data_IF_674021449317
#
_entry.id   IF_674021449317
#
_cell.length_a   1.000
_cell.length_b   1.000
_cell.length_c   1.000
_cell.angle_alpha   90.00
_cell.angle_beta   90.00
_cell.angle_gamma   90.00
#
_symmetry.space_group_name_H-M   'P 1'
#
loop_
_entity.id
_entity.type
_entity.pdbx_description
1 polymer ?
#
# COMPACT_ATOMS: atom_id res chain seq x y z
N UNK A 1 19.72 16.62 -22.77
CA UNK A 1 19.42 17.07 -22.04
C UNK A 1 18.94 18.71 -22.16
N UNK A 2 17.77 18.99 -22.45
CA UNK A 2 15.96 18.54 -21.69
C UNK A 2 15.04 19.05 -22.46
N UNK A 3 14.68 18.10 -23.23
CA UNK A 3 13.36 18.64 -24.28
C UNK A 3 12.06 17.56 -23.71
N UNK A 4 12.81 16.18 -23.22
CA UNK A 4 11.03 15.48 -23.30
C UNK A 4 10.85 15.58 -21.39
N UNK A 5 11.54 16.36 -20.89
CA UNK A 5 10.82 16.42 -19.49
C UNK A 5 9.52 17.61 -19.22
N UNK A 6 9.27 18.53 -20.18
CA UNK A 6 8.26 19.61 -20.43
C UNK A 6 7.16 18.66 -20.20
N UNK A 7 7.49 17.98 -21.83
CA UNK A 7 5.76 17.34 -22.27
C UNK A 7 5.46 16.88 -21.25
N UNK A 8 6.08 15.72 -20.29
CA UNK A 8 4.73 15.37 -19.42
C UNK A 8 4.30 16.25 -18.74
N UNK A 9 5.04 17.14 -17.92
CA UNK A 9 4.14 17.91 -16.89
C UNK A 9 3.10 18.55 -17.70
N UNK A 10 2.59 18.79 -18.78
CA UNK A 10 1.29 19.32 -19.72
C UNK A 10 0.77 18.42 -19.65
N UNK A 11 1.10 17.03 -20.23
CA UNK A 11 -0.33 16.26 -20.03
C UNK A 11 -0.53 15.22 -18.87
N UNK A 12 -0.31 16.01 -17.46
CA UNK A 12 -0.77 16.15 -16.34
C UNK A 12 -1.65 16.43 -15.83
N UNK A 13 -1.83 17.40 -16.06
CA UNK A 13 -2.54 19.25 -16.74
C UNK A 13 -3.78 18.96 -16.72
N UNK A 14 -3.83 17.93 -17.83
CA UNK A 14 -5.29 17.73 -18.46
C UNK A 14 -6.34 16.82 -17.70
N UNK A 15 -5.52 15.84 -17.01
CA UNK A 15 -6.82 15.23 -16.58
C UNK A 15 -6.33 14.69 -15.28
N UNK A 16 -6.67 15.99 -14.42
CA UNK A 16 -6.69 15.88 -12.52
C UNK A 16 -7.55 14.29 -12.06
N UNK A 17 -7.91 14.25 -12.81
CA UNK A 17 -8.62 12.54 -12.59
C UNK A 17 -7.70 11.14 -12.55
N UNK A 18 -6.83 11.28 -12.89
CA UNK A 18 -5.77 10.28 -12.82
C UNK A 18 -4.33 10.29 -12.18
N UNK A 19 -4.96 11.32 -11.51
CA UNK A 19 -4.12 11.12 -9.94
C UNK A 19 -4.75 10.93 -8.55
N UNK A 20 -6.08 11.04 -9.18
CA UNK A 20 -7.49 10.72 -7.91
C UNK A 20 -7.60 8.88 -7.84
N UNK A 21 -6.71 8.23 -8.51
CA UNK A 21 -6.89 6.62 -8.80
C UNK A 21 -5.74 5.99 -8.92
N UNK A 22 -5.11 5.06 -7.85
CA UNK A 22 -4.32 3.61 -8.46
C UNK A 22 -4.69 2.28 -8.28
N UNK A 23 -4.28 1.23 -9.56
CA UNK A 23 -4.41 0.18 -9.23
C UNK A 23 -3.35 -0.66 -8.89
N UNK A 24 -3.53 -2.07 -8.40
CA UNK A 24 -2.44 -2.56 -7.96
C UNK A 24 -2.90 -3.93 -7.53
N UNK A 25 -2.21 -4.50 -7.19
CA UNK A 25 -2.55 -6.38 -6.08
C UNK A 25 -2.53 -5.72 -4.65
N UNK A 26 -4.01 -6.30 -4.66
CA UNK A 26 -4.09 -6.06 -2.81
C UNK A 26 -3.05 -6.85 -1.58
N UNK A 27 -2.68 -6.32 -0.57
CA UNK A 27 -1.86 -6.96 0.48
C UNK A 27 -2.63 -7.26 1.15
N UNK A 28 -2.43 -8.34 2.35
CA UNK A 28 -2.99 -8.77 3.55
C UNK A 28 -1.99 -8.54 4.09
N UNK A 29 -2.41 -8.36 5.26
CA UNK A 29 -1.52 -8.17 6.66
C UNK A 29 -1.57 -9.62 7.46
N UNK A 30 -1.02 -10.87 7.12
CA UNK A 30 -0.67 -11.93 8.10
C UNK A 30 0.45 -12.37 9.03
N UNK A 31 0.15 -12.12 10.00
CA UNK A 31 0.67 -12.37 11.58
C UNK A 31 1.95 -11.32 11.73
N UNK A 32 1.80 -10.09 11.30
CA UNK A 32 2.46 -8.89 11.06
C UNK A 32 3.91 -8.91 9.91
N UNK A 33 2.96 -10.43 8.91
CA UNK A 33 3.86 -9.83 7.32
C UNK A 33 3.01 -9.54 6.39
N UNK A 34 3.51 -8.86 5.80
CA UNK A 34 2.65 -8.06 4.69
C UNK A 34 3.05 -9.12 2.72
N UNK A 35 1.84 -9.97 2.75
CA UNK A 35 1.78 -10.55 1.53
C UNK A 35 0.70 -10.00 0.71
N UNK A 36 1.14 -9.78 -0.33
CA UNK A 36 0.69 -9.45 -1.83
C UNK A 36 -0.67 -10.64 -2.05
N UNK A 37 -1.04 -10.39 -2.28
CA UNK A 37 -2.34 -11.56 -3.01
C UNK A 37 -2.15 -12.09 -4.23
N UNK A 38 -1.54 -12.44 -4.89
CA UNK A 38 -0.90 -13.10 -6.48
C UNK A 38 -2.43 -13.52 -7.07
N UNK A 39 -3.45 -12.71 -7.88
CA UNK A 39 -4.29 -12.85 -8.61
C UNK A 39 -5.43 -11.90 -8.42
N UNK A 40 -5.09 -11.06 -7.45
CA UNK A 40 -5.80 -10.04 -6.76
C UNK A 40 -5.88 -8.66 -7.89
N UNK A 41 -6.78 -7.73 -8.00
CA UNK A 41 -7.08 -6.90 -8.10
C UNK A 41 -7.21 -5.85 -7.32
N UNK A 42 -6.88 -4.65 -6.57
CA UNK A 42 -7.11 -3.41 -6.29
C UNK A 42 -7.31 -2.49 -7.17
N UNK A 43 -8.50 -1.56 -6.74
CA UNK A 43 -8.25 0.24 -6.98
C UNK A 43 -8.67 1.37 -5.81
N UNK A 44 -8.06 2.07 -5.53
CA UNK A 44 -8.09 3.07 -4.46
C UNK A 44 -8.12 4.32 -5.22
N UNK A 45 -9.35 4.79 -4.87
CA UNK A 45 -9.94 5.66 -5.47
C UNK A 45 -10.24 7.03 -4.05
N UNK A 46 -9.45 8.16 -4.72
CA UNK A 46 -10.21 9.69 -3.55
C UNK A 46 -11.24 9.76 -4.40
N UNK A 47 -12.41 10.03 -3.50
CA UNK A 47 -14.01 10.62 -3.74
C UNK A 47 -13.93 11.40 -2.73
N UNK A 48 -14.10 12.92 -2.99
CA UNK A 48 -14.24 14.00 -1.88
C UNK A 48 -12.98 13.65 -0.76
N UNK A 49 -13.78 13.32 0.41
CA UNK A 49 -13.20 13.14 1.66
C UNK A 49 -12.98 11.99 2.61
N UNK A 50 -13.32 11.22 1.35
CA UNK A 50 -13.24 9.38 1.94
C UNK A 50 -12.09 9.01 0.62
N UNK A 51 -11.16 8.02 1.06
CA UNK A 51 -10.61 6.99 0.07
C UNK A 51 -11.66 5.76 0.16
N UNK A 52 -12.23 5.56 -1.26
CA UNK A 52 -12.65 4.22 -1.82
C UNK A 52 -11.49 3.49 -2.37
N UNK A 53 -11.52 1.96 -1.25
CA UNK A 53 -11.24 1.09 -1.89
C UNK A 53 -11.99 -0.09 -2.43
N UNK A 54 -11.66 -0.66 -3.80
CA UNK A 54 -12.32 -1.97 -4.34
C UNK A 54 -11.07 -2.86 -4.09
N UNK A 55 -11.22 -3.94 -4.04
CA UNK A 55 -10.34 -5.03 -4.22
C UNK A 55 -11.12 -6.41 -4.09
N UNK A 56 -10.68 -7.00 -5.20
CA UNK A 56 -11.01 -8.58 -5.83
C UNK A 56 -10.11 -9.39 -5.20
N UNK A 57 -10.24 -10.34 -4.44
CA UNK A 57 -9.38 -11.28 -3.92
C UNK A 57 -9.81 -12.87 -3.96
N UNK A 58 -9.63 -13.08 -5.63
CA UNK A 58 -9.97 -14.67 -6.30
C UNK A 58 -11.86 -14.38 -5.95
N UNK A 59 -12.50 -14.75 -5.36
CA UNK A 59 -14.13 -14.89 -5.60
C UNK A 59 -14.42 -13.68 -5.28
N UNK A 60 -13.90 -13.21 -3.88
CA UNK A 60 -14.23 -12.62 -3.11
C UNK A 60 -13.66 -10.66 -3.82
N UNK A 61 -15.33 -10.23 -2.73
CA UNK A 61 -15.24 -8.69 -3.29
C UNK A 61 -15.48 -7.95 -1.72
N UNK A 62 -14.08 -7.06 -2.11
CA UNK A 62 -14.22 -6.06 -0.39
C UNK A 62 -14.30 -4.41 -1.30
N UNK A 63 -14.85 -4.04 -0.28
CA UNK A 63 -15.69 -2.61 -0.66
C UNK A 63 -15.04 -1.79 0.16
N UNK A 64 -14.01 -1.13 1.01
CA UNK A 64 -14.03 -0.61 1.97
C UNK A 64 -13.57 1.47 1.74
N UNK A 65 -14.41 1.87 2.64
CA UNK A 65 -14.35 3.41 2.71
C UNK A 65 -13.55 4.14 4.06
N UNK A 66 -12.21 5.11 4.00
CA UNK A 66 -12.09 5.37 4.54
C UNK A 66 -11.81 6.75 4.85
N UNK A 67 -12.00 7.27 5.75
CA UNK A 67 -12.09 8.93 5.92
C UNK A 67 -10.65 9.35 5.48
N UNK A 68 -10.42 10.21 4.56
CA UNK A 68 -8.58 10.88 4.29
C UNK A 68 -8.43 11.65 5.94
N UNK A 69 -9.34 12.25 6.23
CA UNK A 69 -9.63 12.62 7.99
C UNK A 69 -8.88 11.55 9.01
N UNK A 70 -8.77 10.82 8.83
CA UNK A 70 -8.95 9.24 9.61
C UNK A 70 -7.44 8.17 9.32
N UNK A 71 -6.33 9.13 8.25
CA UNK A 71 -5.16 8.21 7.68
C UNK A 71 -4.29 8.92 8.71
N UNK A 72 -3.72 7.88 9.65
CA UNK A 72 -2.57 8.65 9.99
C UNK A 72 -0.71 8.12 9.43
N UNK A 73 -0.97 7.16 8.29
CA UNK A 73 0.64 7.37 7.98
C UNK A 73 -0.03 7.15 6.45
N UNK A 74 0.94 7.64 5.37
CA UNK A 74 0.59 7.04 3.91
C UNK A 74 2.31 6.85 3.90
N UNK A 75 2.54 5.67 3.31
CA UNK A 75 4.16 5.48 2.97
C UNK A 75 4.10 4.38 1.77
N UNK A 76 5.61 4.43 1.39
CA UNK A 76 5.94 3.25 0.23
C UNK A 76 7.16 2.28 1.01
N UNK A 77 6.43 1.24 0.99
CA UNK A 77 7.97 0.82 1.23
C UNK A 77 8.43 -0.25 0.46
N UNK A 78 9.52 -0.97 0.71
CA UNK A 78 9.69 -1.95 -0.21
C UNK A 78 10.32 -3.69 0.60
N UNK A 79 9.47 -4.92 0.30
CA UNK A 79 10.20 -5.46 1.19
C UNK A 79 10.24 -6.40 -0.30
N UNK A 80 10.63 -7.82 0.42
CA UNK A 80 11.33 -9.47 -0.10
C UNK A 80 10.15 -10.08 0.25
N UNK A 81 10.26 -11.26 -0.52
CA UNK A 81 9.02 -12.18 -0.69
C UNK A 81 9.89 -13.09 0.57
N UNK A 82 9.51 -13.45 1.56
CA UNK A 82 9.84 -14.15 2.53
C UNK A 82 9.26 -15.50 1.84
N UNK A 83 8.42 -15.80 1.37
CA UNK A 83 7.99 -16.97 0.92
C UNK A 83 8.73 -17.92 0.04
N UNK A 84 10.16 -17.16 -0.78
CA UNK A 84 11.00 -17.49 -1.89
C UNK A 84 12.08 -18.57 -0.86
N UNK A 85 12.29 -17.57 0.20
CA UNK A 85 13.42 -18.48 1.12
C UNK A 85 13.10 -19.30 2.02
N UNK A 86 11.10 -19.42 2.19
CA UNK A 86 11.09 -20.58 2.49
C UNK A 86 10.75 -21.74 1.70
N UNK A 87 10.42 -21.88 0.51
CA UNK A 87 10.26 -22.51 -0.57
C UNK A 87 11.75 -23.35 -1.10
N UNK A 88 12.29 -21.94 -1.17
CA UNK A 88 14.20 -22.67 -1.23
C UNK A 88 15.01 -23.60 0.07
N UNK A 89 14.43 -22.79 0.98
CA UNK A 89 14.80 -23.96 2.47
C UNK A 89 13.63 -25.13 2.32
N UNK A 90 12.92 -25.74 1.63
CA UNK A 90 11.89 -26.58 1.70
C UNK A 90 12.72 -27.30 0.67
N UNK A 91 12.95 -26.83 -0.48
CA UNK A 91 13.74 -27.67 -1.38
C UNK A 91 14.84 -28.60 -1.03
N UNK A 92 15.66 -27.28 -0.36
CA UNK A 92 17.13 -27.86 0.39
C UNK A 92 16.90 -28.58 1.19
N UNK A 93 15.91 -29.11 2.34
CA UNK A 93 15.76 -30.10 3.65
C UNK A 93 14.93 -31.31 2.24
N UNK A 94 14.22 -31.24 1.41
CA UNK A 94 14.29 -32.40 0.25
C UNK A 94 15.59 -33.02 -0.22
N UNK A 95 16.39 -31.90 -0.57
CA UNK A 95 17.47 -32.28 -1.39
C UNK A 95 18.43 -33.14 -0.32
N UNK A 96 18.90 -32.50 0.84
CA UNK A 96 19.22 -33.41 1.88
C UNK A 96 18.97 -34.92 2.27
N UNK A 97 17.56 -34.69 2.21
CA UNK A 97 16.92 -36.31 2.93
C UNK A 97 16.71 -37.19 1.17
N UNK A 98 16.81 -36.58 0.17
CA UNK A 98 16.87 -37.39 -0.71
C UNK A 98 18.58 -38.24 -0.38
N UNK A 99 19.87 -37.65 -0.05
CA UNK A 99 20.57 -37.50 0.01
C UNK A 99 21.35 -38.70 0.87
N UNK A 100 20.33 -38.64 1.80
CA UNK A 100 20.36 -39.56 3.33
C UNK A 100 20.17 -40.61 3.12
N UNK A 101 18.65 -41.05 2.54
CA UNK A 101 18.42 -41.98 2.11
C UNK A 101 19.14 -43.07 1.16
N UNK A 102 19.58 -42.79 -0.12
CA UNK A 102 20.26 -43.60 -0.81
C UNK A 102 21.14 -42.66 -1.46
N UNK A 103 22.05 -42.38 -1.65
CA UNK A 103 23.07 -41.44 -2.00
C UNK A 103 23.85 -41.76 -3.19
N UNK A 104 23.59 -42.96 -3.93
CA UNK A 104 24.00 -43.49 -5.15
C UNK A 104 22.50 -43.49 -5.92
N UNK A 105 21.52 -43.68 -5.90
CA UNK A 105 20.28 -43.88 -6.32
C UNK A 105 19.71 -42.43 -7.08
N UNK A 106 19.67 -41.42 -5.82
CA UNK A 106 19.10 -40.18 -5.94
C UNK A 106 20.30 -39.19 -6.05
N UNK A 107 21.56 -39.47 -6.32
CA UNK A 107 22.16 -38.16 -6.55
C UNK A 107 22.04 -37.37 -7.59
N UNK A 108 22.08 -36.94 -8.55
CA UNK A 108 21.32 -36.00 -9.44
C UNK A 108 20.42 -35.42 -9.14
N UNK A 109 19.23 -36.15 -8.43
CA UNK A 109 17.87 -35.60 -8.23
C UNK A 109 18.07 -34.58 -7.03
N UNK A 110 18.96 -34.93 -5.98
CA UNK A 110 19.38 -34.21 -4.54
C UNK A 110 20.56 -32.60 -5.10
N UNK A 111 21.13 -33.26 -5.98
CA UNK A 111 22.46 -32.18 -6.42
C UNK A 111 20.92 -31.21 -7.32
N UNK A 112 20.11 -31.48 -7.86
CA UNK A 112 19.24 -30.43 -8.47
C UNK A 112 18.16 -29.80 -7.35
N UNK A 113 17.85 -30.35 -6.66
CA UNK A 113 17.21 -29.77 -5.25
C UNK A 113 18.26 -28.96 -4.67
N UNK A 114 19.26 -29.21 -4.21
CA UNK A 114 20.12 -28.37 -3.51
C UNK A 114 20.53 -27.27 -4.29
N UNK A 115 20.56 -27.63 -5.39
CA UNK A 115 21.16 -25.89 -6.53
C UNK A 115 20.06 -25.43 -6.58
N UNK A 116 18.79 -25.42 -7.03
CA UNK A 116 17.27 -25.31 -7.00
C UNK A 116 17.29 -24.19 -5.84
N UNK A 117 17.34 -24.33 -4.59
CA UNK A 117 17.25 -23.72 -3.52
C UNK A 117 18.01 -22.92 -3.46
N UNK A 118 19.60 -22.51 -3.58
CA UNK A 118 20.48 -21.51 -4.09
C UNK A 118 20.23 -20.66 -4.77
N UNK A 119 19.19 -21.24 -6.24
CA UNK A 119 18.61 -20.08 -7.16
C UNK A 119 17.50 -19.70 -6.51
N UNK A 120 16.55 -20.02 -5.38
CA UNK A 120 15.36 -19.20 -5.04
C UNK A 120 16.12 -18.83 -3.40
N UNK A 121 17.20 -18.55 -3.20
CA UNK A 121 17.88 -17.90 -2.23
C UNK A 121 18.30 -16.83 -2.64
N UNK A 122 18.96 -17.07 -3.92
CA UNK A 122 19.84 -16.20 -5.11
C UNK A 122 18.52 -14.67 -5.55
N UNK A 123 17.14 -15.29 -5.54
CA UNK A 123 16.20 -14.57 -6.19
C UNK A 123 15.49 -13.94 -5.45
N UNK A 124 15.51 -14.49 -4.69
CA UNK A 124 14.56 -13.52 -3.00
C UNK A 124 15.93 -12.05 -2.59
N UNK A 125 17.00 -11.92 -2.56
CA UNK A 125 17.78 -10.79 -2.57
C UNK A 125 18.02 -10.08 -3.77
N UNK A 126 17.33 -10.30 -5.06
CA UNK A 126 17.39 -9.94 -6.28
C UNK A 126 15.86 -9.25 -6.28
N UNK A 127 14.50 -10.13 -6.21
CA UNK A 127 13.20 -9.80 -6.12
C UNK A 127 12.39 -8.59 -5.30
N UNK A 128 12.28 -7.81 -5.36
CA UNK A 128 12.01 -6.40 -4.32
C UNK A 128 10.50 -6.17 -4.93
N UNK A 129 9.57 -6.39 -3.90
CA UNK A 129 8.25 -5.69 -4.20
C UNK A 129 8.35 -4.17 -3.79
N UNK A 130 7.60 -3.29 -4.22
CA UNK A 130 7.30 -1.54 -4.03
C UNK A 130 5.74 -1.90 -3.58
N UNK A 131 5.14 -1.45 -2.32
CA UNK A 131 4.02 -1.39 -1.68
C UNK A 131 3.62 0.04 -1.52
N UNK A 132 2.84 0.73 -1.63
CA UNK A 132 1.72 1.48 -1.14
C UNK A 132 1.02 1.27 0.51
N UNK A 133 1.57 1.78 1.49
CA UNK A 133 0.28 1.16 2.66
C UNK A 133 -0.08 2.76 3.19
N UNK A 134 -1.36 2.80 3.20
CA UNK A 134 -2.29 3.63 4.03
C UNK A 134 -2.99 3.00 5.09
N UNK A 135 -2.57 3.65 6.01
CA UNK A 135 -3.22 3.21 7.87
C UNK A 135 -3.72 4.31 8.27
N UNK A 136 -4.74 3.69 8.63
CA UNK A 136 -5.74 4.21 9.18
C UNK A 136 -5.97 3.39 11.02
N UNK A 137 -6.76 3.97 11.62
CA UNK A 137 -6.92 3.33 13.29
C UNK A 137 -7.47 1.96 13.01
N UNK A 138 -8.40 2.11 12.27
CA UNK A 138 -9.23 0.73 12.14
C UNK A 138 -9.25 -0.08 10.60
N UNK A 139 -8.09 0.75 9.41
CA UNK A 139 -8.12 -0.17 8.26
C UNK A 139 -6.53 0.37 7.65
N UNK A 140 -6.32 -1.16 7.25
CA UNK A 140 -4.95 -0.63 6.36
C UNK A 140 -4.76 -1.16 4.76
N UNK A 141 -4.73 -0.72 3.96
CA UNK A 141 -4.96 -0.74 2.60
C UNK A 141 -3.59 -0.28 2.59
N UNK A 142 -3.68 -1.82 1.64
CA UNK A 142 -2.08 -2.65 1.13
C UNK A 142 -1.96 -2.72 -0.23
N UNK A 143 -1.02 -1.41 -1.30
CA UNK A 143 -1.36 -1.80 -2.27
C UNK A 143 0.07 -2.07 -3.31
N UNK A 144 0.20 -3.18 -3.41
CA UNK A 144 1.45 -3.55 -4.55
C UNK A 144 1.09 -3.02 -6.36
N UNK A 145 2.25 -2.67 -5.73
CA UNK A 145 2.92 -1.36 -7.32
C UNK A 145 2.80 -2.50 -8.66
N UNK A 146 1.76 -2.55 -9.60
CA UNK A 146 1.18 -2.97 -10.72
C UNK A 146 2.15 -2.27 -12.26
N UNK A 147 2.10 -0.78 -11.67
CA UNK A 147 2.41 0.24 -12.94
C UNK A 147 3.70 1.09 -12.26
N UNK A 148 3.94 1.86 -13.13
CA UNK A 148 5.28 2.96 -12.43
C UNK A 148 5.28 3.51 -11.24
N UNK A 149 6.41 3.58 -10.30
CA UNK A 149 6.02 3.69 -8.90
C UNK A 149 5.91 5.30 -8.93
N UNK A 150 6.10 6.10 -9.75
CA UNK A 150 5.60 7.66 -9.97
C UNK A 150 4.57 8.04 -9.96
N UNK A 151 3.90 7.27 -10.21
CA UNK A 151 1.62 7.23 -10.22
C UNK A 151 1.78 7.10 -9.05
N UNK A 152 1.76 5.97 -7.73
CA UNK A 152 1.99 6.03 -6.21
C UNK A 152 2.35 6.91 -5.19
N UNK A 153 3.43 7.69 -5.66
CA UNK A 153 4.23 8.49 -4.93
C UNK A 153 3.32 9.81 -5.55
N UNK A 154 2.71 10.28 -6.81
CA UNK A 154 2.07 11.23 -6.52
C UNK A 154 0.82 10.99 -6.11
N UNK A 155 -0.09 9.73 -6.05
CA UNK A 155 -1.46 8.86 -5.15
C UNK A 155 -1.01 9.60 -3.67
N UNK A 156 0.26 9.24 -3.51
CA UNK A 156 0.19 9.57 -1.87
C UNK A 156 0.51 10.67 -0.97
N UNK A 157 1.37 11.30 -1.99
CA UNK A 157 1.08 13.26 -1.98
C UNK A 157 -0.07 13.63 -1.89
N UNK A 158 -0.66 13.47 -3.20
CA UNK A 158 -2.58 14.09 -2.87
C UNK A 158 -2.91 13.65 -1.87
N UNK A 159 -2.54 12.49 -1.36
CA UNK A 159 -4.09 12.02 -0.11
C UNK A 159 -2.92 12.82 0.84
N UNK A 160 -2.10 13.20 1.22
CA UNK A 160 -1.14 13.49 2.51
C UNK A 160 -1.96 15.36 2.04
N UNK A 161 -1.87 15.85 0.89
CA UNK A 161 -2.31 17.17 0.59
C UNK A 161 -3.82 17.42 1.33
N UNK A 162 -4.44 16.77 0.68
CA UNK A 162 -6.22 16.68 1.04
C UNK A 162 -6.05 16.40 2.67
N UNK A 163 -5.34 15.95 2.90
CA UNK A 163 -5.46 15.33 4.44
C UNK A 163 -5.02 16.73 5.71
N UNK A 164 -4.31 17.43 4.71
CA UNK A 164 -3.30 18.58 5.49
C UNK A 164 -4.56 19.91 5.18
N UNK A 165 -5.69 19.94 4.46
CA UNK A 165 -6.44 20.78 3.91
C UNK A 165 -7.66 20.10 4.74
N UNK A 166 -7.96 19.48 4.70
CA UNK A 166 -9.25 19.10 5.77
C UNK A 166 -9.10 19.70 7.27
N UNK A 167 -7.78 19.05 7.42
CA UNK A 167 -7.18 19.88 8.95
C UNK A 167 -7.09 20.95 9.30
N UNK A 168 -6.88 21.86 8.16
CA UNK A 168 -6.88 23.60 8.13
C UNK A 168 -8.02 23.90 8.17
N UNK A 169 -9.00 23.32 7.60
CA UNK A 169 -9.95 24.05 7.75
C UNK A 169 -11.43 23.82 8.76
N UNK A 170 -10.82 22.99 9.76
CA UNK A 170 -11.30 22.58 10.59
C UNK A 170 -10.75 23.38 11.97
N UNK A 171 -9.78 24.25 12.12
CA UNK A 171 -8.77 24.89 12.70
C UNK A 171 -9.63 26.27 12.58
N UNK A 172 -9.96 26.57 11.09
CA UNK A 172 -10.87 28.07 11.30
C UNK A 172 -12.10 28.20 11.98
N UNK A 173 -12.87 27.04 11.82
CA UNK A 173 -14.39 26.91 12.43
C UNK A 173 -13.98 27.06 13.65
N UNK A 174 -13.16 26.15 14.21
CA UNK A 174 -12.59 26.72 15.72
C UNK A 174 -12.62 27.69 15.85
N UNK A 175 -11.92 28.49 15.53
CA UNK A 175 -11.88 30.07 16.06
C UNK A 175 -12.53 31.04 15.66
N UNK A 176 -13.90 30.65 15.44
CA UNK A 176 -15.15 31.67 15.10
C UNK A 176 -15.48 32.19 16.56
N UNK A 177 -15.09 33.14 16.94
CA UNK A 177 -15.37 33.61 18.50
C UNK A 177 -16.38 33.54 18.65
N UNK A 178 -17.02 32.59 19.49
CA UNK A 178 -18.50 32.59 20.17
C UNK A 178 -19.23 33.52 20.07
N UNK A 179 -19.78 34.27 20.14
CA UNK A 179 -21.03 35.64 20.18
C UNK A 179 -20.73 35.47 21.47
N UNK A 180 -20.03 36.57 21.81
CA UNK A 180 -20.04 37.05 23.03
C UNK A 180 -21.68 37.61 23.43
N UNK A 181 -22.34 36.45 23.67
CA UNK A 181 -23.78 36.77 24.29
C UNK A 181 -24.05 37.78 25.22
N UNK A 182 -24.32 39.46 24.83
CA UNK A 182 -24.63 40.73 25.59
C UNK A 182 -25.78 39.81 26.76
N UNK A 183 -25.34 39.53 27.55
CA UNK A 183 -26.62 39.04 28.62
C UNK A 183 -27.28 40.26 28.48
N UNK A 184 -28.68 39.98 28.07
CA UNK A 184 -29.78 41.41 28.28
C UNK A 184 -30.02 41.13 30.25
N UNK A 185 -30.05 42.51 30.64
CA UNK A 185 -31.20 42.89 31.53
C UNK A 185 -31.55 42.17 32.97
N UNK A 186 -31.29 42.92 33.53
CA UNK A 186 -31.91 43.27 34.59
C UNK A 186 -31.94 44.67 35.58
N UNK A 187 -32.60 45.50 34.50
CA UNK A 187 -33.26 46.86 34.93
C UNK A 187 -33.92 47.00 35.87
N UNK A 188 -34.11 46.94 37.46
CA UNK A 188 -34.90 46.52 38.77
C UNK A 188 -34.74 48.26 39.14
N UNK A 189 -36.07 48.97 38.72
CA UNK A 189 -36.72 49.86 39.12
C UNK A 189 -37.55 49.45 40.72
N UNK A 190 -36.98 50.09 41.78
CA UNK A 190 -37.62 50.35 42.36
C UNK A 190 -37.38 51.76 43.93
#
# INVERSE_FOLDING_TARGET
MNSSENTQISALMNNPKRFLEVKGAPGQLVRGTIVPNFGGKTTVRIEKDTLHEQAQIGSERRETFTRIRSIDRVGIYQSSIGVLLIVGLILFLVGIVLLLVDPLKYKAFSWGFCLGSIIFALLYFWVKYKYLVISSPRNTIIVFFTKSPYEYRQFAITILDIARELERGRRSERRKPRPSGSSPQSETTS
#
